data_IF_657015104469
#
_entry.id   IF_657015104469
#
_cell.length_a   1.000
_cell.length_b   1.000
_cell.length_c   1.000
_cell.angle_alpha   90.00
_cell.angle_beta   90.00
_cell.angle_gamma   90.00
#
_symmetry.space_group_name_H-M   'P 1'
#
loop_
_entity.id
_entity.type
_entity.pdbx_description
1 polymer ?
#
# COMPACT_ATOMS: atom_id res chain seq x y z
N UNK A 1 -6.18 -18.37 -21.52
CA UNK A 1 -5.84 -17.64 -20.44
C UNK A 1 -6.15 -15.84 -20.26
N UNK A 2 -6.67 -16.11 -19.59
CA UNK A 2 -7.19 -14.44 -18.47
C UNK A 2 -6.57 -14.71 -16.85
N UNK A 3 -6.06 -13.74 -16.65
CA UNK A 3 -5.55 -13.53 -14.52
C UNK A 3 -6.62 -12.77 -14.45
N UNK A 4 -7.33 -13.48 -13.53
CA UNK A 4 -8.51 -12.60 -12.65
C UNK A 4 -7.91 -11.98 -11.53
N UNK A 5 -7.88 -11.10 -11.08
CA UNK A 5 -7.48 -10.65 -9.63
C UNK A 5 -8.33 -9.61 -8.70
N UNK A 6 -8.54 -9.99 -7.18
CA UNK A 6 -9.54 -8.80 -6.61
C UNK A 6 -8.64 -7.66 -6.63
N UNK A 7 -9.41 -6.48 -6.42
CA UNK A 7 -9.15 -5.12 -5.85
C UNK A 7 -8.09 -5.15 -5.01
N UNK A 8 -8.17 -5.70 -4.06
CA UNK A 8 -7.43 -5.83 -2.76
C UNK A 8 -5.96 -6.70 -3.14
N UNK A 9 -6.20 -7.67 -4.27
CA UNK A 9 -4.55 -7.95 -4.39
C UNK A 9 -3.90 -6.65 -5.29
N UNK A 10 -4.65 -6.20 -6.23
CA UNK A 10 -3.84 -4.98 -6.82
C UNK A 10 -3.65 -4.05 -5.82
N UNK A 11 -4.45 -3.54 -4.97
CA UNK A 11 -3.95 -2.26 -3.86
C UNK A 11 -2.40 -3.21 -3.31
N UNK A 12 -2.37 -4.43 -3.08
CA UNK A 12 -1.29 -4.69 -1.90
C UNK A 12 0.02 -4.61 -3.04
N UNK A 13 0.00 -4.93 -4.16
CA UNK A 13 0.70 -4.83 -5.01
C UNK A 13 1.67 -3.04 -5.30
N UNK A 14 0.53 -1.96 -5.56
CA UNK A 14 0.99 -1.29 -5.85
C UNK A 14 1.14 -0.35 -4.59
N UNK A 15 0.46 -0.86 -3.14
CA UNK A 15 0.80 -0.47 -1.82
C UNK A 15 2.13 -0.87 -1.43
N UNK A 16 2.48 -1.81 -1.95
CA UNK A 16 4.30 -2.63 -1.10
C UNK A 16 5.17 -1.70 -2.19
N UNK A 17 4.82 -1.89 -3.84
CA UNK A 17 5.69 -1.28 -4.83
C UNK A 17 6.11 0.22 -4.92
N UNK A 18 4.86 1.27 -4.11
CA UNK A 18 5.17 2.73 -3.88
C UNK A 18 5.39 3.33 -2.58
N UNK A 19 5.16 1.99 -1.34
CA UNK A 19 6.32 2.21 -0.21
C UNK A 19 7.66 2.31 -0.09
N UNK A 20 8.51 1.68 -1.20
CA UNK A 20 9.65 1.59 -1.36
C UNK A 20 10.31 2.34 -2.69
N UNK A 21 9.22 2.40 -3.44
CA UNK A 21 9.42 3.53 -4.71
C UNK A 21 8.90 4.72 -4.37
N UNK A 22 8.64 5.65 -3.41
CA UNK A 22 7.79 6.44 -2.95
C UNK A 22 8.62 7.92 -3.64
N UNK A 23 7.73 8.97 -3.95
CA UNK A 23 8.47 9.81 -4.23
C UNK A 23 9.34 10.92 -3.23
N UNK A 24 8.97 10.54 -2.09
CA UNK A 24 10.02 11.26 -1.28
C UNK A 24 11.12 11.11 -0.92
N UNK A 25 11.23 9.92 -1.86
CA UNK A 25 12.76 8.89 -1.49
C UNK A 25 13.38 9.26 -2.95
N UNK A 26 14.73 9.68 -3.12
CA UNK A 26 15.62 9.86 -3.84
C UNK A 26 15.56 8.64 -5.09
N UNK A 27 14.98 9.09 -6.08
CA UNK A 27 15.10 8.11 -7.44
C UNK A 27 15.72 7.23 -7.80
N UNK A 28 17.03 7.11 -6.94
CA UNK A 28 18.38 6.57 -7.54
C UNK A 28 18.62 5.28 -6.18
N UNK A 29 17.41 5.85 -4.78
CA UNK A 29 17.43 5.22 -3.77
C UNK A 29 16.19 4.36 -3.96
N UNK A 30 15.20 4.22 -4.51
CA UNK A 30 14.28 3.34 -5.24
C UNK A 30 14.69 1.84 -5.23
N UNK A 31 13.97 1.02 -4.79
CA UNK A 31 13.79 -0.52 -4.36
C UNK A 31 12.38 -1.29 -4.99
N UNK A 32 13.35 -2.60 -5.69
CA UNK A 32 12.33 -3.39 -6.09
C UNK A 32 11.67 -4.25 -5.11
N UNK A 33 10.75 -4.72 -4.86
CA UNK A 33 9.61 -5.46 -4.20
C UNK A 33 9.63 -6.30 -5.16
N UNK A 34 9.15 -7.91 -4.00
CA UNK A 34 8.24 -8.84 -4.76
C UNK A 34 7.36 -9.20 -4.04
N UNK A 35 6.46 -10.27 -4.30
CA UNK A 35 5.50 -11.00 -3.44
C UNK A 35 5.31 -12.02 -4.52
N UNK A 36 4.25 -13.16 -4.10
CA UNK A 36 3.39 -14.24 -4.37
C UNK A 36 1.81 -13.35 -4.46
N UNK A 37 1.26 -14.50 -5.08
CA UNK A 37 0.11 -14.49 -5.56
C UNK A 37 -0.80 -15.71 -5.12
N UNK A 38 -1.37 -15.82 -4.20
CA UNK A 38 -2.56 -17.50 -3.94
C UNK A 38 -3.41 -17.28 -4.60
N UNK A 39 -4.01 -18.70 -5.09
CA UNK A 39 -5.11 -18.16 -6.07
C UNK A 39 -5.51 -20.01 -6.11
N UNK A 40 -6.13 -20.31 -7.33
CA UNK A 40 -6.32 -21.25 -8.22
C UNK A 40 -6.46 -21.36 -9.53
N UNK A 41 -6.45 -22.12 -10.01
CA UNK A 41 -6.83 -22.19 -11.64
C UNK A 41 -8.17 -23.00 -11.62
N UNK A 42 -8.93 -22.20 -13.03
CA UNK A 42 -10.19 -23.06 -13.36
C UNK A 42 -10.10 -22.72 -15.14
N UNK A 43 -9.84 -24.35 -15.13
CA UNK A 43 -9.36 -24.36 -16.87
C UNK A 43 -7.95 -23.81 -16.76
N UNK A 44 -7.75 -23.17 -18.27
CA UNK A 44 -6.69 -22.56 -18.36
C UNK A 44 -6.94 -21.05 -18.24
N UNK A 45 -7.43 -20.57 -16.93
CA UNK A 45 -7.50 -18.97 -16.05
C UNK A 45 -7.26 -19.09 -15.10
N UNK A 46 -6.38 -18.37 -14.46
CA UNK A 46 -5.68 -17.96 -13.33
C UNK A 46 -6.74 -17.17 -12.57
N UNK A 47 -7.50 -17.95 -11.70
CA UNK A 47 -8.33 -17.02 -10.38
C UNK A 47 -7.23 -16.67 -9.24
N UNK A 48 -6.49 -15.19 -9.24
CA UNK A 48 -5.82 -15.00 -7.73
C UNK A 48 -6.95 -14.51 -6.80
N UNK A 49 -6.52 -14.95 -5.73
CA UNK A 49 -7.43 -14.31 -4.41
C UNK A 49 -6.75 -13.53 -3.22
N UNK A 50 -5.43 -14.00 -3.41
CA UNK A 50 -4.35 -12.38 -2.44
C UNK A 50 -3.30 -12.55 -2.76
N UNK A 51 -2.87 -11.15 -2.41
CA UNK A 51 -1.20 -10.72 -3.28
C UNK A 51 -0.58 -11.10 -1.42
N UNK A 52 0.11 -11.24 -1.40
CA UNK A 52 1.57 -11.41 -0.15
C UNK A 52 3.09 -10.56 -0.65
N UNK A 53 3.03 -9.34 -0.24
CA UNK A 53 4.70 -8.82 0.04
C UNK A 53 5.24 -9.57 0.74
N UNK A 54 6.71 -9.85 0.09
CA UNK A 54 7.67 -11.15 0.53
C UNK A 54 8.91 -10.23 0.84
N UNK A 55 9.77 -9.56 0.25
CA UNK A 55 10.89 -8.74 0.38
C UNK A 55 10.90 -7.83 -0.18
N UNK A 56 11.90 -6.76 -0.08
CA UNK A 56 12.08 -5.84 -0.73
C UNK A 56 13.65 -6.02 -0.89
N UNK A 57 14.40 -5.19 -2.25
CA UNK A 57 15.97 -4.86 -2.15
C UNK A 57 16.28 -4.36 -1.02
N UNK A 58 17.52 -3.97 -0.57
CA UNK A 58 18.64 -4.04 0.20
C UNK A 58 19.55 -3.25 -0.71
N UNK A 59 19.49 -1.89 -0.26
CA UNK A 59 20.27 -0.70 -0.80
C UNK A 59 21.68 -0.78 -0.65
N UNK A 60 22.43 -1.28 -1.46
CA UNK A 60 23.85 -1.89 -1.13
C UNK A 60 24.78 -0.90 -2.09
N UNK A 61 25.25 0.28 -2.23
CA UNK A 61 26.37 0.81 -3.03
C UNK A 61 27.27 0.40 -3.43
N UNK A 62 27.48 -0.93 -2.73
CA UNK A 62 28.86 -0.91 -3.28
C UNK A 62 28.79 -2.24 -4.24
N UNK A 63 27.38 -2.82 -4.12
CA UNK A 63 27.08 -4.07 -5.13
C UNK A 63 27.24 -3.86 -7.02
N UNK A 64 27.94 -4.18 -7.45
CA UNK A 64 28.42 -4.22 -9.01
C UNK A 64 27.52 -4.92 -9.42
N UNK A 65 26.39 -5.73 -8.87
CA UNK A 65 25.06 -6.44 -10.02
C UNK A 65 24.11 -6.34 -8.44
N UNK A 66 22.71 -5.52 -8.92
CA UNK A 66 21.87 -5.63 -7.74
C UNK A 66 21.77 -7.00 -7.28
N UNK A 67 21.41 -7.25 -6.43
CA UNK A 67 21.13 -8.76 -5.67
C UNK A 67 19.87 -9.04 -5.32
N UNK A 68 19.10 -9.30 -6.34
CA UNK A 68 17.39 -10.08 -6.27
C UNK A 68 18.14 -11.26 -5.26
N UNK A 69 17.59 -11.30 -3.84
CA UNK A 69 17.72 -12.19 -3.06
C UNK A 69 16.89 -12.69 -2.01
N UNK A 70 16.13 -13.31 -2.08
CA UNK A 70 15.51 -14.22 -0.94
C UNK A 70 16.10 -14.33 0.69
N UNK A 71 15.77 -13.88 1.64
CA UNK A 71 16.48 -14.40 2.92
C UNK A 71 15.80 -15.47 3.43
N UNK A 72 16.37 -15.97 4.52
CA UNK A 72 15.70 -17.65 5.29
C UNK A 72 13.95 -17.13 5.49
N UNK A 73 14.10 -15.88 5.88
CA UNK A 73 12.90 -15.47 6.87
C UNK A 73 11.79 -15.25 5.30
N UNK A 74 12.28 -14.93 4.78
CA UNK A 74 11.12 -15.07 3.27
C UNK A 74 11.04 -16.34 2.66
N UNK A 75 11.83 -17.15 2.80
CA UNK A 75 11.78 -18.58 2.24
C UNK A 75 10.13 -19.06 3.67
N UNK A 76 10.65 -19.09 4.53
CA UNK A 76 9.69 -19.35 6.05
C UNK A 76 8.34 -18.91 5.72
N UNK A 77 8.41 -17.87 5.27
CA UNK A 77 6.94 -17.03 5.11
C UNK A 77 6.29 -17.49 3.59
N UNK A 78 6.79 -17.42 2.71
CA UNK A 78 6.29 -18.54 1.68
C UNK A 78 5.80 -19.83 1.73
N UNK A 79 6.46 -20.72 2.71
CA UNK A 79 5.81 -22.12 3.37
C UNK A 79 4.87 -22.03 3.80
N UNK A 80 4.91 -21.30 5.00
CA UNK A 80 3.44 -20.90 5.86
C UNK A 80 2.24 -20.53 5.17
N UNK A 81 2.46 -19.41 4.09
CA UNK A 81 1.43 -19.15 3.30
C UNK A 81 1.05 -20.04 1.95
N UNK A 82 1.67 -20.58 2.04
CA UNK A 82 1.51 -22.07 1.05
C UNK A 82 0.52 -22.93 1.83
N UNK A 83 1.31 -23.23 2.98
CA UNK A 83 0.26 -24.32 4.20
C UNK A 83 -1.05 -23.68 4.20
N UNK A 84 -1.19 -22.62 4.66
CA UNK A 84 -2.20 -22.41 5.07
C UNK A 84 -3.20 -22.09 3.66
N UNK A 85 -3.02 -21.57 2.56
CA UNK A 85 -3.69 -21.33 0.99
C UNK A 85 -3.69 -22.83 0.77
N UNK A 86 -3.07 -23.86 1.27
CA UNK A 86 -3.02 -25.21 0.98
C UNK A 86 -4.45 -26.08 1.78
N UNK A 87 -4.32 -25.40 2.68
CA UNK A 87 -6.10 -25.68 3.70
C UNK A 87 -7.22 -25.22 3.09
N UNK A 88 -7.13 -24.26 2.54
CA UNK A 88 -7.86 -23.66 1.75
C UNK A 88 -8.63 -24.36 0.19
N UNK A 89 -7.65 -25.34 -0.19
CA UNK A 89 -7.42 -25.81 -1.61
C UNK A 89 -6.79 -24.37 -3.00
N UNK A 90 -6.55 -23.57 -2.05
CA UNK A 90 -5.39 -22.61 -3.09
C UNK A 90 -4.02 -22.80 -2.80
N UNK A 91 -3.31 -22.52 -3.55
CA UNK A 91 -1.58 -22.25 -3.79
C UNK A 91 -1.48 -20.91 -4.59
N UNK A 92 0.14 -21.36 -4.66
CA UNK A 92 0.59 -20.25 -5.30
C UNK A 92 0.84 -20.15 -6.53
N UNK A 93 0.19 -19.42 -7.23
CA UNK A 93 -0.20 -19.08 -9.03
C UNK A 93 0.69 -18.64 -9.58
N UNK A 94 1.47 -17.45 -9.13
CA UNK A 94 2.62 -17.27 -9.54
C UNK A 94 3.38 -16.23 -8.60
N UNK A 95 3.85 -15.17 -9.38
CA UNK A 95 4.58 -14.12 -8.38
C UNK A 95 4.51 -12.47 -9.05
N UNK A 96 4.86 -11.90 -8.65
CA UNK A 96 5.06 -10.26 -8.55
C UNK A 96 6.45 -9.99 -8.41
N UNK A 97 6.71 -8.49 -8.96
CA UNK A 97 7.85 -7.81 -8.44
C UNK A 97 7.67 -6.12 -8.88
N UNK A 98 8.22 -5.34 -8.46
CA UNK A 98 8.13 -3.66 -9.35
C UNK A 98 9.74 -3.65 -10.05
N UNK A 99 9.27 -2.64 -10.73
CA UNK A 99 10.52 -2.40 -11.50
C UNK A 99 10.38 -0.82 -11.49
N UNK A 100 10.56 -0.41 -10.50
CA UNK A 100 10.25 1.35 -10.18
C UNK A 100 11.66 2.39 -10.96
N UNK A 101 11.23 3.14 -11.84
CA UNK A 101 11.75 3.21 -12.97
C UNK A 101 12.61 2.82 -14.19
N UNK A 102 12.18 1.45 -14.07
CA UNK A 102 12.64 0.43 -15.43
C UNK A 102 11.51 0.40 -16.02
N UNK A 103 11.81 -0.07 -17.51
CA UNK A 103 10.66 -0.86 -18.46
C UNK A 103 9.92 -1.93 -17.76
N UNK A 104 8.56 -1.82 -18.26
CA UNK A 104 7.93 -3.09 -17.50
C UNK A 104 8.59 -4.16 -18.60
N UNK A 105 9.34 -4.81 -18.35
CA UNK A 105 9.80 -6.22 -19.10
C UNK A 105 10.88 -7.45 -18.39
N UNK A 106 10.54 -8.47 -18.61
CA UNK A 106 11.57 -9.19 -17.79
C UNK A 106 13.09 -9.39 -18.01
N UNK A 107 13.82 -9.32 -17.07
CA UNK A 107 15.14 -9.75 -16.98
C UNK A 107 15.61 -11.28 -16.92
N UNK A 108 16.61 -11.81 -17.24
CA UNK A 108 16.98 -13.42 -17.01
C UNK A 108 16.93 -13.94 -15.77
N UNK A 109 17.12 -12.97 -14.73
CA UNK A 109 16.85 -13.29 -13.34
C UNK A 109 14.90 -13.79 -12.98
N UNK A 110 13.95 -12.96 -13.83
CA UNK A 110 12.96 -13.00 -13.75
C UNK A 110 12.37 -13.82 -14.45
N UNK A 111 13.28 -14.45 -15.76
CA UNK A 111 13.07 -15.44 -16.81
C UNK A 111 13.34 -16.82 -15.68
N UNK A 112 14.43 -16.65 -15.00
CA UNK A 112 14.47 -17.91 -14.40
C UNK A 112 13.81 -18.19 -12.96
N UNK A 113 13.53 -17.25 -12.25
CA UNK A 113 11.87 -16.82 -11.53
C UNK A 113 11.10 -17.55 -11.90
N UNK A 114 10.59 -17.11 -13.03
CA UNK A 114 9.44 -17.81 -13.77
C UNK A 114 9.18 -18.82 -14.13
N UNK A 115 10.43 -19.69 -14.38
CA UNK A 115 10.98 -20.70 -15.09
C UNK A 115 10.48 -21.85 -13.71
N UNK A 116 10.99 -21.35 -12.61
CA UNK A 116 10.99 -22.29 -11.24
C UNK A 116 9.43 -22.38 -11.11
N UNK A 117 8.92 -21.21 -11.01
CA UNK A 117 7.05 -21.49 -10.53
C UNK A 117 6.04 -22.15 -11.74
N UNK A 118 6.67 -21.81 -13.31
CA UNK A 118 6.26 -22.29 -14.57
C UNK A 118 6.71 -24.01 -14.84
N UNK A 119 7.47 -24.41 -14.01
CA UNK A 119 7.77 -25.83 -13.81
C UNK A 119 6.61 -26.83 -13.03
N UNK A 120 6.68 -26.22 -11.76
CA UNK A 120 5.74 -26.49 -10.71
C UNK A 120 4.17 -26.51 -11.18
N UNK A 121 3.71 -25.22 -11.81
CA UNK A 121 2.92 -25.22 -12.13
C UNK A 121 2.65 -24.24 -13.65
N UNK A 122 2.57 -24.99 -14.38
CA UNK A 122 2.47 -24.69 -16.04
C UNK A 122 1.40 -23.57 -16.41
N UNK A 123 0.50 -22.99 -15.30
CA UNK A 123 -0.33 -21.75 -15.86
C UNK A 123 0.25 -20.58 -14.63
N UNK A 124 1.46 -20.85 -14.10
CA UNK A 124 2.06 -19.91 -13.10
C UNK A 124 2.27 -18.31 -13.95
N UNK A 125 2.14 -17.70 -13.23
CA UNK A 125 2.57 -16.10 -13.96
C UNK A 125 3.77 -14.99 -13.02
N UNK A 126 4.01 -14.44 -14.35
CA UNK A 126 4.51 -13.13 -13.70
C UNK A 126 4.28 -11.51 -13.94
N UNK A 127 3.95 -10.82 -13.08
CA UNK A 127 3.41 -9.70 -13.14
C UNK A 127 4.36 -8.42 -12.58
N UNK A 128 4.42 -7.99 -13.69
CA UNK A 128 5.76 -6.77 -13.05
C UNK A 128 5.51 -5.31 -12.96
N UNK A 129 5.51 -4.67 -12.46
CA UNK A 129 4.62 -3.41 -12.02
C UNK A 129 5.89 -2.26 -12.03
N UNK A 130 5.16 -1.20 -12.21
CA UNK A 130 6.06 -0.07 -12.14
C UNK A 130 4.82 1.32 -12.07
N UNK A 131 5.33 2.26 -10.61
CA UNK A 131 4.55 2.97 -10.12
C UNK A 131 4.32 4.25 -11.40
N UNK A 132 5.77 4.78 -11.70
CA UNK A 132 5.99 5.63 -12.67
C UNK A 132 4.78 5.15 -13.98
N UNK A 133 4.69 4.12 -14.47
CA UNK A 133 3.96 3.76 -15.39
C UNK A 133 2.54 4.01 -15.16
N UNK A 134 1.77 3.84 -14.25
CA UNK A 134 0.94 3.89 -13.43
C UNK A 134 0.83 5.18 -13.50
N UNK A 135 1.56 6.31 -12.46
CA UNK A 135 1.14 7.58 -12.32
C UNK A 135 1.68 8.33 -13.44
N UNK A 136 2.38 8.33 -14.54
CA UNK A 136 2.38 9.13 -15.88
C UNK A 136 1.87 8.10 -16.90
N UNK A 137 1.75 7.57 -17.24
CA UNK A 137 0.79 6.84 -18.17
C UNK A 137 1.26 6.72 -19.11
N UNK A 138 2.79 6.13 -18.96
CA UNK A 138 3.88 5.96 -20.31
C UNK A 138 4.36 4.36 -20.21
N UNK A 139 5.87 4.86 -21.19
CA UNK A 139 6.00 2.99 -21.30
C UNK A 139 7.25 3.93 -21.52
N UNK A 140 8.20 4.04 -20.81
CA UNK A 140 9.71 3.96 -21.34
C UNK A 140 10.45 3.50 -22.67
N UNK A 141 10.59 4.53 -23.04
CA UNK A 141 11.34 3.88 -24.45
C UNK A 141 12.83 2.87 -24.68
N UNK A 142 12.73 2.39 -25.20
CA UNK A 142 13.89 1.56 -25.69
C UNK A 142 15.31 2.08 -25.65
N UNK A 143 15.23 3.06 -26.09
CA UNK A 143 16.76 3.78 -26.61
C UNK A 143 16.70 4.98 -25.55
N UNK A 144 17.87 5.36 -25.15
CA UNK A 144 17.98 6.76 -24.39
C UNK A 144 17.83 8.11 -25.70
N UNK A 145 17.19 8.78 -25.49
CA UNK A 145 16.76 9.67 -26.16
C UNK A 145 15.34 9.73 -27.05
N UNK A 146 14.75 8.31 -27.20
CA UNK A 146 13.53 8.07 -28.14
C UNK A 146 12.42 8.56 -27.00
N UNK A 147 11.32 9.12 -27.32
CA UNK A 147 9.94 9.87 -26.58
C UNK A 147 9.62 8.33 -25.80
N UNK A 148 9.23 8.58 -24.68
CA UNK A 148 7.80 7.72 -24.18
C UNK A 148 6.95 7.56 -24.80
N UNK A 149 6.03 6.10 -24.97
CA UNK A 149 5.21 5.92 -25.32
C UNK A 149 4.19 6.22 -24.08
N UNK A 150 3.09 7.16 -24.93
CA UNK A 150 1.74 7.08 -24.31
C UNK A 150 1.08 6.29 -23.90
N UNK A 151 0.64 6.04 -22.57
CA UNK A 151 -0.60 5.22 -22.44
C UNK A 151 -1.43 5.65 -21.88
N UNK A 152 -3.08 4.95 -22.26
CA UNK A 152 -4.35 5.27 -22.24
C UNK A 152 -4.92 4.15 -21.16
N UNK A 153 -5.06 4.39 -19.98
CA UNK A 153 -5.87 3.66 -18.59
C UNK A 153 -5.22 2.33 -18.02
N UNK A 154 -3.64 2.52 -17.97
CA UNK A 154 -2.74 1.48 -17.88
C UNK A 154 -2.69 1.02 -16.60
N UNK A 155 -2.62 -0.17 -15.89
CA UNK A 155 -2.93 -0.23 -14.93
C UNK A 155 -1.20 -0.42 -13.83
N UNK A 156 -0.19 0.31 -14.82
CA UNK A 156 0.75 -0.20 -14.12
C UNK A 156 1.66 -1.36 -14.00
N UNK A 157 0.96 -2.26 -14.59
CA UNK A 157 1.81 -3.53 -14.64
C UNK A 157 1.52 -4.20 -16.17
N UNK A 158 2.35 -5.25 -16.46
CA UNK A 158 2.19 -6.34 -17.59
C UNK A 158 2.36 -7.16 -16.87
N UNK A 159 1.57 -9.18 -17.38
CA UNK A 159 1.63 -9.72 -16.93
C UNK A 159 2.15 -10.73 -17.85
N UNK A 160 3.57 -12.26 -17.27
CA UNK A 160 4.10 -12.40 -18.16
C UNK A 160 3.90 -13.98 -18.01
N UNK A 161 4.25 -14.71 -19.16
CA UNK A 161 4.28 -16.50 -19.25
C UNK A 161 6.15 -16.66 -20.26
N UNK A 162 6.59 -17.49 -19.61
CA UNK A 162 7.50 -17.99 -20.39
C UNK A 162 6.57 -19.18 -21.19
N UNK A 163 6.87 -19.31 -23.05
CA UNK A 163 6.51 -19.78 -23.99
C UNK A 163 7.18 -21.33 -23.95
N UNK A 164 8.26 -21.52 -23.41
CA UNK A 164 8.41 -22.80 -23.40
C UNK A 164 9.62 -23.07 -22.30
N UNK A 165 9.04 -23.93 -20.94
CA UNK A 165 10.03 -24.14 -20.30
C UNK A 165 11.16 -24.78 -20.23
N UNK A 166 11.27 -25.59 -21.35
CA UNK A 166 12.29 -26.58 -21.86
C UNK A 166 13.92 -25.76 -22.17
N UNK A 167 13.17 -24.77 -22.35
CA UNK A 167 14.58 -23.60 -23.23
C UNK A 167 15.40 -22.46 -21.83
N UNK A 168 15.03 -23.33 -20.85
CA UNK A 168 15.26 -22.93 -19.16
C UNK A 168 15.60 -20.87 -19.38
N UNK A 169 16.65 -20.50 -19.30
CA UNK A 169 16.62 -19.26 -18.64
C UNK A 169 16.74 -18.40 -19.82
N UNK A 170 16.69 -19.09 -21.60
CA UNK A 170 16.76 -18.65 -22.92
C UNK A 170 15.47 -18.43 -23.20
N UNK A 171 14.12 -18.72 -22.59
CA UNK A 171 12.58 -19.23 -22.67
C UNK A 171 12.69 -17.70 -23.61
N UNK A 172 11.71 -17.62 -24.40
CA UNK A 172 11.07 -16.55 -24.98
C UNK A 172 9.46 -16.31 -23.71
N UNK A 173 9.22 -15.16 -23.56
CA UNK A 173 7.72 -14.74 -22.81
C UNK A 173 7.13 -13.98 -23.74
N UNK A 174 5.55 -14.21 -23.81
CA UNK A 174 4.89 -13.38 -23.95
C UNK A 174 3.44 -12.44 -22.80
N UNK A 175 2.88 -11.63 -23.14
CA UNK A 175 1.97 -11.19 -22.21
C UNK A 175 0.73 -11.91 -22.39
N UNK A 176 0.18 -12.13 -20.80
CA UNK A 176 -1.14 -12.49 -20.61
C UNK A 176 -2.55 -11.60 -20.47
N UNK A 177 -2.92 -11.84 -21.10
CA UNK A 177 -4.32 -10.59 -20.70
C UNK A 177 -4.94 -11.02 -18.90
N UNK A 178 -5.67 -9.89 -18.77
CA UNK A 178 -6.02 -9.99 -17.21
C UNK A 178 -6.98 -9.46 -17.27
N UNK A 179 -7.83 -9.41 -16.12
CA UNK A 179 -9.48 -8.55 -15.33
C UNK A 179 -9.27 -8.41 -13.92
N UNK A 180 -9.39 -6.96 -13.86
CA UNK A 180 -9.00 -6.76 -12.50
C UNK A 180 -10.60 -6.02 -11.99
N UNK A 181 -10.52 -6.99 -10.70
CA UNK A 181 -12.21 -6.83 -9.96
C UNK A 181 -12.41 -5.20 -9.44
N UNK A 182 -13.78 -5.34 -8.98
CA UNK A 182 -13.83 -3.78 -8.38
C UNK A 182 -14.03 -2.64 -8.60
N UNK A 183 -13.48 -2.57 -10.01
CA UNK A 183 -13.48 -1.00 -10.55
C UNK A 183 -14.93 -1.42 -11.75
N UNK A 184 -15.71 -0.38 -11.82
CA UNK A 184 -16.47 -0.21 -13.01
C UNK A 184 -15.70 0.33 -14.19
N UNK A 185 -14.68 0.74 -14.67
CA UNK A 185 -14.15 0.73 -15.75
C UNK A 185 -12.24 1.19 -15.70
N UNK A 186 -11.55 0.86 -16.46
CA UNK A 186 -9.76 1.16 -16.61
C UNK A 186 -9.82 2.35 -16.39
N UNK A 187 -10.11 3.83 -16.69
CA UNK A 187 -10.26 5.07 -16.51
C UNK A 187 -10.62 5.04 -14.90
N UNK A 188 -11.91 4.49 -14.44
CA UNK A 188 -12.15 4.89 -12.88
C UNK A 188 -10.72 4.29 -12.27
N UNK A 189 -10.30 2.95 -12.11
CA UNK A 189 -9.08 2.63 -12.00
C UNK A 189 -7.69 3.10 -12.31
N UNK A 190 -7.29 4.00 -12.97
CA UNK A 190 -6.55 4.52 -12.62
C UNK A 190 -6.01 5.81 -12.50
N UNK A 191 -7.82 6.46 -12.44
CA UNK A 191 -7.75 7.94 -11.49
C UNK A 191 -7.69 7.49 -10.04
N UNK A 192 -8.54 6.30 -9.37
CA UNK A 192 -8.51 5.95 -7.87
C UNK A 192 -7.16 5.70 -7.58
N UNK A 193 -6.31 4.49 -8.48
CA UNK A 193 -5.16 4.15 -7.82
C UNK A 193 -4.35 5.47 -8.05
N UNK A 194 -4.04 6.45 -8.78
CA UNK A 194 -2.69 7.43 -9.34
C UNK A 194 -3.28 8.70 -8.01
N UNK A 195 -4.53 8.86 -8.39
CA UNK A 195 -5.04 10.12 -8.03
C UNK A 195 -5.50 10.26 -6.38
N UNK A 196 -5.43 9.58 -5.79
CA UNK A 196 -6.05 8.87 -4.47
C UNK A 196 -5.33 7.72 -4.09
N UNK A 197 -5.20 6.36 -4.15
CA UNK A 197 -4.70 5.65 -3.44
C UNK A 197 -3.14 5.43 -3.31
N UNK A 198 -2.32 5.88 -4.71
CA UNK A 198 -0.70 6.03 -4.14
C UNK A 198 -0.74 7.36 -3.79
N UNK A 199 -1.07 8.16 -3.73
CA UNK A 199 -1.10 9.61 -2.49
C UNK A 199 -1.43 9.56 -1.40
N UNK A 200 -2.41 8.13 -0.57
CA UNK A 200 -1.98 7.80 0.40
C UNK A 200 -1.05 6.68 1.33
N UNK A 201 -0.51 6.44 0.25
CA UNK A 201 0.58 5.06 0.48
C UNK A 201 1.51 6.18 0.77
N UNK A 202 1.84 7.10 -0.37
CA UNK A 202 2.70 8.13 -0.41
C UNK A 202 3.27 9.05 1.07
N UNK A 203 1.80 9.74 1.55
CA UNK A 203 1.24 10.22 2.83
C UNK A 203 1.36 9.07 4.16
N UNK A 204 1.67 8.14 4.22
CA UNK A 204 0.75 7.26 5.26
C UNK A 204 1.16 5.86 5.52
N UNK A 205 2.03 5.17 4.57
CA UNK A 205 2.79 4.52 4.46
C UNK A 205 3.91 4.16 4.43
N UNK A 206 4.53 4.19 5.82
CA UNK A 206 6.40 4.61 5.73
C UNK A 206 7.09 3.06 5.49
N UNK A 207 7.98 3.61 4.89
CA UNK A 207 9.72 3.08 4.14
C UNK A 207 10.06 1.82 5.53
N UNK A 208 10.22 2.86 6.60
CA UNK A 208 10.99 2.20 7.79
C UNK A 208 10.35 2.92 9.09
N UNK A 209 10.72 2.19 10.08
CA UNK A 209 10.32 2.76 11.79
C UNK A 209 8.93 2.83 11.32
N UNK A 210 7.94 2.33 10.81
CA UNK A 210 6.91 1.95 10.80
C UNK A 210 5.74 2.27 11.78
N UNK A 211 5.87 1.70 12.69
CA UNK A 211 5.33 1.86 14.07
C UNK A 211 5.86 3.23 15.05
N UNK A 212 7.05 3.47 15.11
CA UNK A 212 7.28 4.67 15.37
C UNK A 212 6.57 6.20 14.74
N UNK A 213 6.78 6.09 13.44
CA UNK A 213 6.34 6.83 12.65
C UNK A 213 4.49 6.46 12.80
N UNK A 214 3.46 5.77 13.22
CA UNK A 214 2.02 5.79 13.42
C UNK A 214 2.75 6.49 14.65
N UNK A 215 3.39 6.10 16.03
CA UNK A 215 3.07 6.62 17.09
C UNK A 215 3.40 8.15 17.39
N UNK A 216 3.88 8.82 16.84
CA UNK A 216 4.62 10.54 16.25
C UNK A 216 3.10 10.74 16.01
N UNK A 217 2.60 10.52 14.65
CA UNK A 217 1.68 10.98 14.16
C UNK A 217 -0.01 11.11 15.32
N UNK A 218 0.25 9.98 15.75
CA UNK A 218 -1.00 9.78 16.74
C UNK A 218 -0.94 10.51 18.11
N UNK A 219 0.16 10.46 18.25
CA UNK A 219 0.61 11.46 19.78
C UNK A 219 0.77 12.92 19.16
N UNK A 220 0.74 13.27 17.92
CA UNK A 220 0.93 14.62 17.27
C UNK A 220 -0.77 15.39 17.22
N UNK A 221 -1.37 14.15 17.06
CA UNK A 221 -3.17 14.53 16.43
C UNK A 221 -3.85 14.18 18.00
N UNK A 222 -3.40 13.65 18.96
CA UNK A 222 -3.95 14.08 20.27
C UNK A 222 -3.20 14.97 21.09
N UNK A 223 -2.51 15.61 20.89
CA UNK A 223 -1.79 16.74 20.80
C UNK A 223 -2.75 18.35 20.38
N UNK A 224 -2.54 17.86 19.53
CA UNK A 224 -3.42 18.77 18.83
C UNK A 224 -5.00 18.85 19.27
N UNK A 225 -5.93 17.71 19.32
CA UNK A 225 -6.65 17.82 20.04
C UNK A 225 -7.07 18.18 21.24
N UNK A 226 -6.12 18.19 21.94
CA UNK A 226 -6.30 18.73 23.04
C UNK A 226 -5.84 20.25 23.46
N UNK A 227 -4.98 20.65 22.13
CA UNK A 227 -4.84 22.14 22.45
C UNK A 227 -6.50 23.23 21.49
N UNK A 228 -6.86 21.89 20.55
CA UNK A 228 -8.41 22.57 20.41
C UNK A 228 -9.25 22.60 21.40
N UNK A 229 -9.02 21.59 22.37
CA UNK A 229 -10.16 21.91 24.05
C UNK A 229 -9.87 22.57 24.68
N UNK A 230 -8.58 23.39 25.00
CA UNK A 230 -8.10 23.96 25.95
C UNK A 230 -8.27 25.45 25.31
N UNK A 231 -8.21 25.77 23.92
CA UNK A 231 -8.14 27.01 23.33
C UNK A 231 -9.66 27.28 23.12
N UNK A 232 -10.48 26.40 23.10
CA UNK A 232 -12.21 26.25 23.13
C UNK A 232 -12.18 27.37 24.71
N UNK A 233 -11.79 26.84 25.78
CA UNK A 233 -12.19 27.02 27.05
C UNK A 233 -11.80 28.07 27.26
N UNK A 234 -10.26 28.57 26.84
CA UNK A 234 -9.46 29.59 27.39
C UNK A 234 -10.82 31.06 26.11
N UNK A 235 -10.68 30.55 25.49
CA UNK A 235 -11.70 31.59 24.26
C UNK A 235 -12.99 31.91 25.44
N UNK A 236 -13.73 30.59 25.46
CA UNK A 236 -15.17 31.14 26.48
C UNK A 236 -15.16 31.52 27.41
N UNK A 237 -13.52 31.32 28.16
CA UNK A 237 -13.70 32.48 29.51
C UNK A 237 -13.34 33.90 29.02
N UNK A 238 -12.31 34.17 27.98
CA UNK A 238 -12.25 35.33 27.41
C UNK A 238 -13.61 36.59 27.34
N UNK A 239 -14.42 35.47 26.35
CA UNK A 239 -16.05 36.19 26.21
C UNK A 239 -16.85 35.87 27.56
N UNK A 240 -16.61 35.68 28.52
CA UNK A 240 -17.51 35.72 29.94
C UNK A 240 -16.77 36.87 31.23
N UNK A 241 -15.31 37.13 31.02
CA UNK A 241 -15.09 37.90 31.14
C UNK A 241 -15.18 39.46 30.63
N UNK A 242 -15.37 39.38 29.27
CA UNK A 242 -15.51 40.42 28.81
C UNK A 242 -17.08 41.04 28.50
N UNK A 243 -17.97 40.08 29.22
CA UNK A 243 -19.02 40.35 29.12
C UNK A 243 -19.98 39.70 28.20
N UNK A 244 -19.58 39.64 27.01
CA UNK A 244 -20.21 39.37 25.38
C UNK A 244 -20.97 37.56 25.66
N UNK A 245 -21.54 37.42 26.84
CA UNK A 245 -22.47 36.20 27.01
C UNK A 245 -22.65 35.69 25.98
N UNK A 246 -23.71 36.70 25.14
CA UNK A 246 -24.62 36.12 24.20
C UNK A 246 -23.93 36.28 22.74
N UNK A 247 -22.26 35.17 23.08
CA UNK A 247 -21.72 34.94 21.71
C UNK A 247 -21.38 33.59 22.04
N UNK A 248 -21.09 32.90 23.49
CA UNK A 248 -21.21 32.37 24.21
C UNK A 248 -21.76 30.50 23.44
N UNK A 249 -22.84 30.48 22.87
CA UNK A 249 -23.55 29.24 22.68
C UNK A 249 -23.06 29.23 21.02
N UNK A 250 -22.80 30.37 20.37
CA UNK A 250 -22.34 30.47 18.97
C UNK A 250 -21.12 29.94 18.62
N UNK A 251 -20.33 30.35 19.61
CA UNK A 251 -18.96 29.68 19.50
C UNK A 251 -18.35 28.29 19.94
N UNK A 252 -19.22 27.89 20.75
CA UNK A 252 -19.24 27.02 21.72
C UNK A 252 -19.88 25.54 20.50
N UNK A 253 -20.74 25.98 19.60
CA UNK A 253 -21.44 25.16 18.33
C UNK A 253 -20.43 25.04 17.50
N UNK A 254 -19.95 26.52 16.95
CA UNK A 254 -18.50 26.22 16.23
C UNK A 254 -17.85 25.66 16.66
N UNK A 255 -16.66 25.71 17.73
CA UNK A 255 -15.59 25.07 17.98
C UNK A 255 -15.69 23.53 18.27
N UNK A 256 -17.20 23.47 18.75
CA UNK A 256 -17.30 21.47 18.33
C UNK A 256 -17.41 21.19 17.38
N UNK A 257 -17.85 21.78 16.28
CA UNK A 257 -18.20 21.60 15.06
C UNK A 257 -16.77 21.59 14.39
N UNK A 258 -15.70 22.19 14.63
CA UNK A 258 -14.37 22.32 14.40
C UNK A 258 -13.05 21.04 14.77
N UNK A 259 -14.05 20.58 16.12
CA UNK A 259 -13.39 19.74 16.80
C UNK A 259 -13.63 18.39 16.67
N UNK A 260 -14.83 18.17 16.03
CA UNK A 260 -15.68 17.03 15.52
C UNK A 260 -15.05 16.73 13.81
N UNK A 261 -15.00 18.12 13.36
CA UNK A 261 -14.43 17.66 11.95
C UNK A 261 -12.98 17.16 11.96
N UNK A 262 -12.01 17.62 13.45
CA UNK A 262 -10.45 17.17 13.14
C UNK A 262 -10.57 15.50 13.36
N UNK A 263 -11.52 15.08 14.33
CA UNK A 263 -11.62 14.12 14.71
C UNK A 263 -11.82 13.55 13.56
N UNK A 264 -12.63 13.34 12.85
CA UNK A 264 -13.61 12.96 11.44
C UNK A 264 -12.32 12.64 10.61
N UNK A 265 -11.19 13.47 10.60
CA UNK A 265 -10.56 13.44 9.75
C UNK A 265 -9.17 12.71 10.35
N UNK A 266 -8.64 12.63 11.46
CA UNK A 266 -8.25 11.52 12.27
C UNK A 266 -8.68 10.25 11.63
N UNK A 267 -9.78 9.90 11.87
CA UNK A 267 -10.26 8.42 11.93
C UNK A 267 -10.42 8.14 10.72
N UNK A 268 -10.62 8.81 9.36
CA UNK A 268 -9.48 8.67 7.88
C UNK A 268 -8.85 8.10 8.12
N UNK A 269 -7.39 8.88 8.34
CA UNK A 269 -6.43 8.47 8.36
C UNK A 269 -6.00 7.11 9.16
N UNK A 270 -6.21 6.87 10.44
CA UNK A 270 -6.42 5.86 11.06
C UNK A 270 -6.93 4.17 10.09
N UNK A 271 -7.81 4.34 9.73
CA UNK A 271 -8.78 3.32 8.78
C UNK A 271 -7.54 3.48 7.30
N UNK A 272 -6.98 4.10 7.06
CA UNK A 272 -6.09 3.70 6.00
C UNK A 272 -4.77 3.40 6.64
N UNK A 273 -4.52 3.65 7.81
CA UNK A 273 -3.46 2.75 8.60
C UNK A 273 -3.82 1.31 8.56
N UNK A 274 -4.63 1.19 8.96
CA UNK A 274 -5.23 -0.19 9.19
C UNK A 274 -5.64 -1.06 8.33
N UNK A 275 -5.42 -0.09 6.99
CA UNK A 275 -5.66 -0.81 5.32
C UNK A 275 -4.40 -0.90 5.11
N UNK A 276 -3.04 -0.35 4.83
CA UNK A 276 -1.40 -0.27 4.98
C UNK A 276 -0.96 -1.80 5.99
N UNK A 277 -1.17 -1.94 7.30
CA UNK A 277 -0.95 -2.69 7.41
C UNK A 277 -1.15 -4.24 6.92
N UNK A 278 -2.46 -4.17 6.34
CA UNK A 278 -2.54 -5.45 5.51
C UNK A 278 -2.11 -5.76 4.28
N UNK A 279 -0.81 -4.55 3.92
CA UNK A 279 0.29 -4.79 2.84
C UNK A 279 1.47 -4.83 3.02
N UNK A 280 1.87 -4.70 4.35
CA UNK A 280 3.09 -5.02 4.97
C UNK A 280 3.77 -6.49 4.22
N UNK A 281 4.94 -6.41 4.59
CA UNK A 281 5.63 -7.60 4.30
C UNK A 281 5.32 -8.86 5.06
N UNK A 282 5.10 -10.03 4.77
CA UNK A 282 4.81 -11.30 5.72
C UNK A 282 5.43 -11.18 7.23
N UNK A 283 6.87 -11.03 6.84
CA UNK A 283 7.52 -11.10 7.53
C UNK A 283 8.01 -9.78 8.75
N UNK A 284 7.45 -8.81 8.79
CA UNK A 284 6.88 -7.59 9.26
C UNK A 284 5.76 -7.58 10.33
N UNK A 285 4.50 -8.32 9.91
CA UNK A 285 3.78 -8.38 10.25
C UNK A 285 3.40 -8.68 11.96
N UNK A 286 4.35 -9.66 11.97
CA UNK A 286 3.86 -10.62 13.67
C UNK A 286 4.60 -9.48 14.50
N UNK A 287 5.43 -8.67 13.79
CA UNK A 287 6.13 -7.57 15.26
C UNK A 287 5.59 -6.11 14.86
N UNK A 288 5.24 -5.40 13.87
CA UNK A 288 4.56 -4.23 13.42
C UNK A 288 3.41 -4.04 14.10
N UNK A 289 2.27 -5.13 13.63
CA UNK A 289 0.66 -5.12 13.92
C UNK A 289 0.43 -4.81 15.35
N UNK A 290 0.79 -5.82 15.72
CA UNK A 290 0.94 -5.90 18.33
C UNK A 290 1.17 -4.05 18.22
N UNK A 291 2.42 -3.46 17.88
CA UNK A 291 2.61 -1.87 18.17
C UNK A 291 1.55 -1.06 18.06
N UNK A 292 1.31 -1.29 16.29
CA UNK A 292 0.68 -0.28 15.94
C UNK A 292 -1.05 -0.19 16.35
N UNK A 293 -1.40 -1.29 17.07
CA UNK A 293 -2.57 -1.30 17.45
C UNK A 293 -3.06 -0.85 18.59
N UNK A 294 -1.71 -1.12 19.36
CA UNK A 294 -1.54 -0.46 21.11
C UNK A 294 -1.64 0.99 20.60
N UNK A 295 -0.75 1.48 19.98
CA UNK A 295 -0.86 3.16 18.98
C UNK A 295 -2.01 3.80 18.95
N UNK A 296 -2.86 2.81 17.95
CA UNK A 296 -4.03 3.20 17.84
C UNK A 296 -4.79 3.20 18.90
N UNK A 297 -5.12 2.30 19.90
CA UNK A 297 -5.64 2.13 20.92
C UNK A 297 -5.81 3.64 21.25
N UNK A 298 -4.77 4.27 22.07
CA UNK A 298 -4.56 5.54 22.31
C UNK A 298 -5.49 6.65 22.07
N UNK A 299 -5.34 6.66 21.08
CA UNK A 299 -6.69 7.22 19.46
C UNK A 299 -8.19 7.27 20.31
N UNK A 300 -7.99 6.11 20.39
CA UNK A 300 -9.44 5.54 21.04
C UNK A 300 -10.07 6.01 22.04
N UNK A 301 -9.16 5.37 22.76
CA UNK A 301 -9.48 6.26 24.52
C UNK A 301 -9.59 7.42 24.94
N UNK A 302 -8.72 8.63 24.09
CA UNK A 302 -9.04 9.45 23.94
C UNK A 302 -10.07 10.54 23.82
N UNK A 303 -10.40 9.79 22.24
CA UNK A 303 -12.07 10.16 22.02
C UNK A 303 -12.79 9.47 22.46
N UNK A 304 -12.93 8.24 23.27
CA UNK A 304 -14.59 7.51 23.93
C UNK A 304 -14.70 8.85 24.77
N UNK A 305 -13.94 9.86 25.35
CA UNK A 305 -14.13 10.88 26.77
C UNK A 305 -14.46 11.91 26.12
N UNK A 306 -14.70 12.48 24.55
CA UNK A 306 -14.52 14.19 23.93
C UNK A 306 -15.60 14.37 24.18
N UNK A 307 -16.89 13.40 23.83
CA UNK A 307 -18.72 14.15 23.86
C UNK A 307 -18.59 14.63 25.36
N UNK A 308 -18.13 13.97 26.43
CA UNK A 308 -18.05 14.33 27.87
C UNK A 308 -17.55 15.50 28.46
N UNK A 309 -16.43 15.78 27.47
CA UNK A 309 -15.33 16.54 27.66
C UNK A 309 -16.25 18.33 27.07
N UNK A 310 -17.05 17.87 25.82
CA UNK A 310 -17.78 18.85 25.23
C UNK A 310 -19.01 19.23 25.76
N UNK A 311 -19.89 18.41 26.62
CA UNK A 311 -20.80 18.56 27.23
C UNK A 311 -20.46 18.98 28.66
N UNK A 312 -19.17 18.89 29.40
CA UNK A 312 -18.90 19.39 30.42
C UNK A 312 -18.36 21.23 30.30
N UNK A 313 -17.89 21.42 28.52
CA UNK A 313 -17.79 22.92 28.92
C UNK A 313 -18.99 23.80 28.26
N UNK A 314 -20.20 23.16 27.41
CA UNK A 314 -21.36 23.40 27.64
C UNK A 314 -22.10 24.10 28.88
N UNK A 315 -21.34 22.84 29.89
CA UNK A 315 -22.53 23.19 30.99
C UNK A 315 -21.47 24.07 32.13
N UNK A 316 -20.32 24.53 32.11
CA UNK A 316 -19.39 25.92 32.73
C UNK A 316 -19.67 27.00 32.00
N UNK A 317 -19.73 26.94 30.92
CA UNK A 317 -19.99 28.49 30.18
C UNK A 317 -22.00 28.60 29.56
#
# INVERSE_FOLDING_TARGET
MVVIFPKKAYLSVVAAAVRFANTRIPKDDWLEVSGIFIGKNDGDDVIITESYPIMHQKLDRNAVIDQYKWSDEDYIALSIIDDEAFGRGEFTVGWWHSHPGFKVMMSHIDIRTTLSYQTNNPLAISLVFNPERLRRQVEQANKKGDPDIQLKNDPGFKIFRLDDINQGIEASYHTADYKIEGFDSEEQLVSEMSNKFMIEVINTFPKENVAKTYEKLIDDRITKLDGLLLGTEEYLTTLTHRGEKSRIPEVLENQSQDIRKFVAETFIKIENIKLFLGFLEYKEKQTVIPQVETILKKWEDVVSGLDKKLKQLSKKF
#
